data_IF_359589592624
#
_entry.id   IF_359589592624
#
_cell.length_a   1.000
_cell.length_b   1.000
_cell.length_c   1.000
_cell.angle_alpha   90.00
_cell.angle_beta   90.00
_cell.angle_gamma   90.00
#
_symmetry.space_group_name_H-M   'P 1'
#
loop_
_entity.id
_entity.type
_entity.pdbx_description
1 polymer ?
#
# COMPACT_ATOMS: atom_id res chain seq x y z
N UNK A 1 -5.93 -10.36 -16.72
CA UNK A 1 -6.04 -8.87 -16.17
C UNK A 1 -5.43 -8.91 -14.65
N UNK A 2 -4.24 -8.50 -14.46
CA UNK A 2 -3.26 -8.56 -13.63
C UNK A 2 -4.16 -7.73 -12.35
N UNK A 3 -4.93 -7.76 -11.90
CA UNK A 3 -5.82 -6.74 -10.61
C UNK A 3 -4.51 -6.73 -9.83
N UNK A 4 -3.45 -6.06 -9.42
CA UNK A 4 -2.74 -5.75 -8.13
C UNK A 4 -3.56 -5.89 -6.85
N UNK A 5 -2.89 -6.62 -6.18
CA UNK A 5 -3.89 -6.99 -4.34
C UNK A 5 -2.62 -7.05 -4.10
N UNK A 6 -2.45 -5.90 -2.41
CA UNK A 6 -2.73 -5.86 -1.10
C UNK A 6 -2.75 -6.74 -0.35
N UNK A 7 -1.74 -6.94 0.52
CA UNK A 7 -1.89 -8.01 1.50
C UNK A 7 -2.33 -7.19 3.18
N UNK A 8 -2.91 -6.70 3.39
CA UNK A 8 -3.37 -6.01 4.77
C UNK A 8 -3.76 -7.07 6.25
N UNK A 9 -3.57 -6.74 7.17
CA UNK A 9 -3.83 -7.24 8.36
C UNK A 9 -5.40 -6.94 9.07
N UNK A 10 -6.37 -7.42 9.14
CA UNK A 10 -7.17 -6.51 9.72
C UNK A 10 -7.47 -6.42 10.87
N UNK A 11 -7.55 -4.63 11.21
CA UNK A 11 -7.40 -4.27 12.09
C UNK A 11 -8.26 -4.83 13.41
N UNK A 12 -9.40 -5.45 13.46
CA UNK A 12 -10.31 -5.65 13.94
C UNK A 12 -9.97 -6.73 15.20
N UNK A 13 -9.80 -6.95 16.12
CA UNK A 13 -9.30 -7.93 17.17
C UNK A 13 -9.89 -9.54 16.79
N UNK A 14 -11.12 -9.51 16.69
CA UNK A 14 -11.78 -10.51 16.30
C UNK A 14 -11.40 -11.25 15.19
N UNK A 15 -11.11 -10.94 13.95
CA UNK A 15 -10.70 -11.25 12.92
C UNK A 15 -8.98 -11.71 13.06
N UNK A 16 -8.33 -10.44 12.96
CA UNK A 16 -6.74 -10.80 12.20
C UNK A 16 -6.39 -11.19 11.15
N UNK A 17 -7.49 -12.20 10.21
CA UNK A 17 -7.12 -12.11 8.99
C UNK A 17 -5.97 -11.59 7.97
N UNK A 18 -5.52 -11.92 7.10
CA UNK A 18 -5.12 -11.22 6.17
C UNK A 18 -6.05 -11.02 5.25
N UNK A 19 -6.43 -9.85 4.72
CA UNK A 19 -7.14 -9.78 3.53
C UNK A 19 -6.49 -9.34 2.01
N UNK A 20 -6.46 -10.24 0.89
CA UNK A 20 -6.16 -9.09 -0.24
C UNK A 20 -7.25 -8.08 -0.88
N UNK A 21 -6.31 -7.32 -1.11
CA UNK A 21 -7.30 -6.21 -1.01
C UNK A 21 -6.92 -5.37 -2.36
N UNK A 22 -7.29 -4.91 -3.53
CA UNK A 22 -7.30 -4.30 -4.50
C UNK A 22 -6.42 -2.54 -4.55
N UNK A 23 -5.44 -2.68 -4.96
CA UNK A 23 -4.95 -1.37 -4.92
C UNK A 23 -5.81 -0.09 -5.55
N UNK A 24 -7.22 -0.27 -6.03
CA UNK A 24 -8.03 0.63 -6.30
C UNK A 24 -8.72 0.99 -5.09
N UNK A 25 -8.46 0.37 -4.00
CA UNK A 25 -9.24 1.11 -2.94
C UNK A 25 -8.14 1.53 -1.79
N UNK A 26 -6.96 1.62 -2.33
CA UNK A 26 -6.11 2.26 -0.90
C UNK A 26 -7.12 3.60 -1.11
N UNK A 27 -6.79 4.30 0.16
CA UNK A 27 -7.31 5.49 0.65
C UNK A 27 -8.66 5.28 1.22
N UNK A 28 -9.62 4.42 0.92
CA UNK A 28 -10.96 4.11 0.94
C UNK A 28 -11.27 3.53 2.08
N UNK A 29 -12.31 2.96 2.62
CA UNK A 29 -12.95 2.08 3.45
C UNK A 29 -13.50 1.21 2.97
N UNK A 30 -13.23 -0.22 3.65
CA UNK A 30 -13.77 -1.77 2.23
C UNK A 30 -14.28 -2.47 3.55
N UNK A 31 -15.02 -3.04 3.30
CA UNK A 31 -15.62 -4.17 4.26
C UNK A 31 -14.59 -5.95 4.30
N UNK A 32 -14.27 -6.18 5.11
CA UNK A 32 -13.84 -7.28 5.32
C UNK A 32 -14.42 -8.27 4.62
N UNK A 33 -13.61 -9.04 4.04
CA UNK A 33 -14.90 -10.63 3.11
C UNK A 33 -15.02 -11.50 4.38
N UNK A 34 -14.17 -11.70 5.82
CA UNK A 34 -13.89 -12.60 6.66
C UNK A 34 -14.72 -12.17 7.35
N UNK A 35 -15.03 -10.87 8.18
CA UNK A 35 -15.81 -10.22 9.51
C UNK A 35 -16.33 -9.30 8.93
N UNK A 36 -16.71 -9.11 8.03
CA UNK A 36 -17.86 -7.73 7.32
C UNK A 36 -17.53 -6.52 7.67
N UNK A 37 -16.58 -6.30 9.08
CA UNK A 37 -15.80 -4.78 9.74
C UNK A 37 -15.33 -3.86 8.53
N UNK A 38 -15.74 -2.85 9.21
CA UNK A 38 -15.16 -1.80 7.81
C UNK A 38 -13.98 -1.45 8.66
N UNK A 39 -12.86 -1.43 7.22
CA UNK A 39 -11.30 -1.06 7.80
C UNK A 39 -11.18 -0.21 6.63
N UNK A 40 -10.14 1.08 7.10
CA UNK A 40 -10.09 1.89 6.23
C UNK A 40 -8.25 1.33 6.15
N UNK A 41 -8.35 1.37 4.98
CA UNK A 41 -6.99 0.76 3.68
C UNK A 41 -6.19 1.90 3.60
N UNK A 42 -4.48 2.26 4.04
CA UNK A 42 -3.88 3.19 3.79
C UNK A 42 -4.00 3.45 2.54
N UNK A 43 -3.63 4.77 2.26
CA UNK A 43 -3.09 5.23 0.81
C UNK A 43 -2.20 5.03 1.05
N UNK A 44 -1.34 4.53 -0.72
CA UNK A 44 -0.13 4.41 -0.81
C UNK A 44 0.84 5.63 -0.36
N UNK A 45 1.62 5.10 0.17
CA UNK A 45 2.74 6.26 0.56
C UNK A 45 3.09 6.80 -0.40
N UNK A 46 2.85 8.09 -0.95
CA UNK A 46 3.69 8.58 -2.44
C UNK A 46 5.03 8.80 -1.22
N UNK A 47 5.86 7.60 -2.07
CA UNK A 47 7.06 8.27 -1.77
C UNK A 47 7.60 9.07 -2.62
N UNK A 48 8.18 10.33 -1.98
CA UNK A 48 8.89 11.44 -3.11
C UNK A 48 9.37 10.97 -3.79
N UNK A 49 8.96 11.86 -5.04
CA UNK A 49 9.30 11.02 -6.42
C UNK A 49 11.58 10.94 -6.09
N UNK A 50 12.40 9.78 -6.93
CA UNK A 50 13.52 10.01 -6.23
C UNK A 50 14.40 11.41 -6.72
N UNK A 51 14.03 12.10 -6.51
CA UNK A 51 15.19 13.29 -5.91
C UNK A 51 16.52 12.32 -6.79
N UNK A 52 16.98 12.94 -7.81
CA UNK A 52 18.37 13.03 -8.80
C UNK A 52 19.56 12.35 -7.65
N UNK A 53 19.95 11.70 -7.49
CA UNK A 53 20.98 10.79 -7.27
C UNK A 53 21.90 10.65 -8.55
N UNK A 54 21.98 11.32 -9.41
CA UNK A 54 23.22 10.81 -10.39
C UNK A 54 24.64 11.68 -10.25
N UNK A 55 25.51 11.20 -9.38
CA UNK A 55 27.04 10.67 -9.69
C UNK A 55 27.78 12.08 -10.06
N UNK A 56 28.07 12.41 -9.16
CA UNK A 56 29.43 13.40 -9.18
C UNK A 56 30.45 12.18 -9.51
N UNK A 57 31.03 12.06 -10.75
CA UNK A 57 32.48 11.72 -10.52
C UNK A 57 33.26 12.28 -11.92
N UNK A 58 33.90 12.89 -11.12
CA UNK A 58 35.95 13.61 -11.72
C UNK A 58 35.90 13.62 -12.86
N UNK A 59 35.95 15.30 -13.19
CA UNK A 59 36.84 15.43 -14.56
C UNK A 59 37.78 16.95 -14.06
N UNK A 60 38.79 17.47 -14.36
CA UNK A 60 39.76 18.66 -14.11
C UNK A 60 40.77 18.45 -13.18
N UNK A 61 42.28 18.09 -13.24
CA UNK A 61 43.07 18.66 -13.92
C UNK A 61 43.80 19.60 -12.99
#
# INVERSE_FOLDING_TARGET
MAQQTIRIKCPSLTCQKILAVPVTSRGKTVRCKSCGGTIRVPPKAVEPPPEATEAAKTDVK
#
